data_IF_220780841674
#
_entry.id   IF_220780841674
#
_cell.length_a   1.000
_cell.length_b   1.000
_cell.length_c   1.000
_cell.angle_alpha   90.00
_cell.angle_beta   90.00
_cell.angle_gamma   90.00
#
_symmetry.space_group_name_H-M   'P 1'
#
loop_
_entity.id
_entity.type
_entity.pdbx_description
1 polymer ?
#
# COMPACT_ATOMS: atom_id res chain seq x y z
N UNK A 1 19.13 11.91 -57.97
CA UNK A 1 19.30 13.94 -57.35
C UNK A 1 18.26 13.65 -56.51
N UNK A 2 18.49 14.13 -54.84
CA UNK A 2 17.53 13.87 -53.55
C UNK A 2 18.25 15.39 -53.04
N UNK A 3 17.29 16.36 -52.69
CA UNK A 3 17.71 17.55 -52.05
C UNK A 3 17.60 17.61 -50.45
N UNK A 4 18.74 17.64 -50.24
CA UNK A 4 19.34 17.62 -48.75
C UNK A 4 18.21 18.48 -47.93
N UNK A 5 17.61 17.88 -46.66
CA UNK A 5 16.53 18.55 -46.12
C UNK A 5 17.71 19.25 -44.97
N UNK A 6 17.73 20.31 -44.72
CA UNK A 6 18.10 21.55 -43.97
C UNK A 6 17.62 20.69 -42.38
N UNK A 7 18.31 20.32 -42.05
CA UNK A 7 17.86 20.16 -40.10
C UNK A 7 17.97 22.08 -39.27
N UNK A 8 17.08 22.43 -39.50
CA UNK A 8 16.62 23.48 -38.59
C UNK A 8 16.68 23.18 -37.30
N UNK A 9 18.20 22.88 -36.62
CA UNK A 9 18.04 23.13 -34.86
C UNK A 9 17.87 23.82 -34.67
N UNK A 10 17.02 24.01 -33.85
CA UNK A 10 16.26 25.38 -32.92
C UNK A 10 17.04 26.07 -32.53
N UNK A 11 16.56 27.42 -32.82
CA UNK A 11 17.27 28.59 -33.09
C UNK A 11 17.42 28.81 -31.33
N UNK A 12 18.63 28.43 -30.58
CA UNK A 12 19.29 29.12 -29.62
C UNK A 12 20.63 30.27 -30.01
N UNK A 13 19.68 31.27 -30.40
CA UNK A 13 20.41 32.17 -30.91
C UNK A 13 21.37 32.70 -30.20
N UNK A 14 23.18 33.03 -30.13
CA UNK A 14 23.99 33.54 -29.23
C UNK A 14 23.88 34.24 -28.50
N UNK A 15 22.73 35.31 -29.19
CA UNK A 15 22.59 36.83 -28.63
C UNK A 15 21.66 36.94 -27.26
N UNK A 16 20.84 35.63 -27.28
CA UNK A 16 20.57 35.64 -25.61
C UNK A 16 21.69 35.40 -24.67
N UNK A 17 22.40 34.38 -25.21
CA UNK A 17 23.58 34.44 -24.38
C UNK A 17 24.48 35.81 -24.20
N UNK A 18 24.78 36.40 -25.17
CA UNK A 18 25.69 37.78 -24.95
C UNK A 18 24.52 38.90 -24.42
N UNK A 19 23.30 38.76 -24.11
CA UNK A 19 22.68 39.83 -23.22
C UNK A 19 22.54 39.32 -21.62
N UNK A 20 23.20 38.40 -21.35
CA UNK A 20 23.33 37.98 -19.90
C UNK A 20 24.93 38.20 -19.69
N UNK A 21 25.76 38.73 -20.88
CA UNK A 21 27.39 38.89 -20.71
C UNK A 21 27.28 40.41 -20.26
N UNK A 22 26.05 41.26 -20.36
CA UNK A 22 26.26 42.98 -19.90
C UNK A 22 25.58 42.99 -18.76
N UNK A 23 25.03 41.62 -18.08
CA UNK A 23 24.43 42.31 -16.94
C UNK A 23 26.07 42.47 -16.08
N UNK A 24 25.59 43.48 -14.96
CA UNK A 24 26.79 43.42 -13.61
C UNK A 24 26.38 42.02 -13.18
N UNK A 25 27.57 41.97 -12.53
CA UNK A 25 27.97 41.11 -11.67
C UNK A 25 26.48 40.95 -10.85
N UNK A 26 26.38 42.08 -9.55
CA UNK A 26 25.29 42.07 -8.58
C UNK A 26 23.79 41.64 -9.75
N UNK A 27 23.06 41.87 -10.92
CA UNK A 27 22.45 41.30 -11.39
C UNK A 27 22.54 39.54 -11.54
N UNK A 28 23.42 39.38 -11.79
CA UNK A 28 23.82 37.53 -11.95
C UNK A 28 23.44 37.02 -10.39
N UNK A 29 24.11 37.52 -9.67
CA UNK A 29 23.92 36.88 -8.03
C UNK A 29 22.79 36.96 -7.73
N UNK A 30 22.08 38.24 -7.91
CA UNK A 30 20.34 38.01 -7.67
C UNK A 30 19.53 37.16 -8.59
N UNK A 31 19.85 37.25 -9.84
CA UNK A 31 19.11 35.54 -10.37
C UNK A 31 19.70 34.37 -9.62
N UNK A 32 20.67 34.25 -9.33
CA UNK A 32 21.32 32.89 -8.49
C UNK A 32 20.54 32.95 -7.71
N UNK A 33 20.80 34.05 -6.39
CA UNK A 33 20.15 34.23 -5.39
C UNK A 33 17.87 33.40 -5.56
N UNK A 34 17.56 34.24 -6.85
CA UNK A 34 16.38 33.54 -6.74
C UNK A 34 16.08 32.36 -6.92
N UNK A 35 17.01 31.88 -7.83
CA UNK A 35 16.68 30.08 -8.17
C UNK A 35 17.24 29.14 -7.44
N UNK A 36 18.36 29.88 -6.36
CA UNK A 36 18.17 29.06 -5.34
C UNK A 36 17.31 28.67 -4.18
N UNK A 37 16.78 30.38 -4.29
CA UNK A 37 15.71 30.10 -3.20
C UNK A 37 14.66 29.48 -3.98
N UNK A 38 14.09 29.06 -5.01
CA UNK A 38 12.83 28.65 -5.70
C UNK A 38 13.05 27.22 -5.18
N UNK A 39 14.77 26.92 -5.90
CA UNK A 39 14.79 25.16 -5.31
C UNK A 39 14.56 24.94 -4.35
N UNK A 40 14.66 25.92 -3.04
CA UNK A 40 14.48 25.64 -1.97
C UNK A 40 13.66 25.10 -1.16
N UNK A 41 12.67 26.45 -1.59
CA UNK A 41 11.36 26.35 -1.48
C UNK A 41 10.58 24.98 -2.46
N UNK A 42 10.80 24.86 -3.38
CA UNK A 42 10.17 23.71 -4.47
C UNK A 42 10.54 22.36 -3.49
N UNK A 43 11.80 21.80 -3.55
CA UNK A 43 11.92 20.80 -2.64
C UNK A 43 11.21 21.11 -1.18
N UNK A 44 10.79 21.67 -0.20
CA UNK A 44 10.52 21.84 0.91
C UNK A 44 8.77 21.62 0.68
N UNK A 45 8.01 22.55 -0.38
CA UNK A 45 6.47 21.91 -0.80
C UNK A 45 6.60 20.67 -1.54
N UNK A 46 7.37 20.53 -2.40
CA UNK A 46 7.49 18.82 -2.37
C UNK A 46 7.33 17.93 -1.44
N UNK A 47 8.34 18.18 -0.23
CA UNK A 47 8.44 17.08 0.66
C UNK A 47 7.21 17.49 1.77
N UNK A 48 6.64 18.74 1.81
CA UNK A 48 5.38 18.52 2.20
C UNK A 48 4.13 18.19 1.81
N UNK A 49 4.09 18.25 0.64
CA UNK A 49 2.99 17.50 -0.62
C UNK A 49 2.86 16.31 -0.23
N UNK A 50 4.21 15.31 -0.60
CA UNK A 50 4.42 14.41 -0.12
C UNK A 50 4.41 13.76 0.88
N UNK A 51 4.68 14.62 2.28
CA UNK A 51 4.17 13.98 3.64
C UNK A 51 2.65 14.03 3.72
N UNK A 52 1.86 14.92 3.24
CA UNK A 52 0.79 15.17 3.40
C UNK A 52 -0.12 13.77 2.15
N UNK A 53 0.46 13.79 1.47
CA UNK A 53 -0.01 12.31 0.65
C UNK A 53 0.22 10.99 0.89
N UNK A 54 1.80 10.17 1.34
CA UNK A 54 2.25 9.92 1.61
C UNK A 54 1.61 9.33 3.14
N UNK A 55 0.72 10.25 3.77
CA UNK A 55 0.50 10.11 5.18
C UNK A 55 1.37 9.62 6.37
N UNK A 56 0.93 10.31 7.35
CA UNK A 56 2.32 10.51 8.62
C UNK A 56 2.13 8.90 9.25
N UNK A 57 3.08 8.11 8.37
CA UNK A 57 3.54 7.33 9.47
C UNK A 57 4.20 8.28 10.93
N UNK A 58 4.13 8.59 11.51
CA UNK A 58 3.79 8.82 13.13
C UNK A 58 5.07 8.44 13.73
N UNK A 59 6.39 9.25 13.79
CA UNK A 59 7.33 8.89 13.94
C UNK A 59 7.33 7.90 15.54
N UNK A 60 8.11 7.10 15.06
CA UNK A 60 7.54 5.42 15.95
C UNK A 60 7.58 5.90 17.39
N UNK A 61 8.51 6.64 17.62
CA UNK A 61 8.58 6.99 19.18
C UNK A 61 7.05 7.55 19.49
N UNK A 62 6.35 8.15 18.94
CA UNK A 62 4.95 8.81 19.86
C UNK A 62 3.87 7.57 19.97
N UNK A 63 4.38 6.64 18.95
CA UNK A 63 3.61 5.29 19.20
C UNK A 63 3.54 4.58 20.19
N UNK A 64 5.04 4.73 20.25
CA UNK A 64 5.35 3.77 21.23
C UNK A 64 5.55 4.32 22.81
N UNK A 65 5.07 5.67 23.24
CA UNK A 65 4.76 5.93 23.85
C UNK A 65 3.14 5.72 24.41
N UNK A 66 2.37 5.79 23.48
CA UNK A 66 0.77 5.81 23.71
C UNK A 66 0.77 4.27 23.55
N UNK A 67 1.63 3.46 22.96
CA UNK A 67 1.61 1.73 23.49
C UNK A 67 2.35 2.03 25.18
N UNK A 68 2.61 2.49 25.84
CA UNK A 68 3.59 2.58 27.47
C UNK A 68 2.27 2.84 27.87
N UNK A 69 2.18 3.93 27.09
CA UNK A 69 0.59 4.73 28.16
C UNK A 69 -0.37 3.05 28.29
N UNK A 70 -1.16 2.80 27.36
CA UNK A 70 -2.14 1.55 27.33
C UNK A 70 -1.80 0.62 28.23
N UNK A 71 -0.53 0.42 28.48
CA UNK A 71 0.09 -0.46 28.95
C UNK A 71 -0.45 -0.39 30.90
N UNK A 72 0.25 0.66 30.94
CA UNK A 72 0.23 1.53 32.81
C UNK A 72 -1.64 1.64 32.80
N UNK A 73 -2.20 1.83 31.58
CA UNK A 73 -4.16 1.40 32.02
C UNK A 73 -4.45 0.43 32.41
N UNK A 74 -3.30 -0.66 31.82
CA UNK A 74 -4.14 -1.97 31.82
C UNK A 74 -5.11 -2.81 30.70
N UNK A 75 -4.68 -1.66 29.85
CA UNK A 75 -5.60 -1.88 28.37
C UNK A 75 -4.59 -3.32 27.44
N UNK A 76 -3.92 -3.06 27.58
CA UNK A 76 -2.58 -3.87 27.21
C UNK A 76 -1.95 -4.87 28.27
N UNK A 77 -2.28 -6.69 27.91
CA UNK A 77 -0.53 -7.13 28.39
C UNK A 77 0.30 -7.09 28.70
N UNK A 78 1.05 -7.59 29.15
CA UNK A 78 2.67 -7.87 29.28
C UNK A 78 2.56 -8.39 27.68
N UNK A 79 2.85 -9.43 27.44
CA UNK A 79 3.14 -10.38 26.47
C UNK A 79 2.72 -9.66 25.17
N UNK A 80 1.27 -9.31 24.86
CA UNK A 80 0.99 -8.04 24.05
C UNK A 80 2.10 -7.03 24.32
N UNK A 81 2.16 -5.94 24.86
CA UNK A 81 3.11 -5.01 24.79
C UNK A 81 4.52 -5.62 23.62
N UNK A 82 5.29 -6.61 24.47
CA UNK A 82 6.19 -6.83 24.01
C UNK A 82 6.36 -7.52 23.05
N UNK A 83 5.31 -8.19 22.33
CA UNK A 83 4.91 -8.61 21.12
C UNK A 83 4.63 -7.18 20.36
N UNK A 84 4.28 -5.97 20.25
CA UNK A 84 3.76 -5.10 19.76
C UNK A 84 5.56 -3.90 19.33
N UNK A 85 5.95 -4.08 20.49
CA UNK A 85 7.59 -3.21 20.87
C UNK A 85 8.63 -4.32 19.62
N UNK A 86 7.91 -5.63 19.40
CA UNK A 86 9.26 -6.07 18.88
C UNK A 86 8.79 -5.69 17.18
N UNK A 87 7.83 -5.51 17.13
CA UNK A 87 6.93 -5.08 15.87
C UNK A 87 7.61 -3.66 15.01
N UNK A 88 7.37 -2.90 15.98
CA UNK A 88 7.69 -1.49 16.38
C UNK A 88 9.49 -1.60 15.53
N UNK A 89 10.30 -2.19 16.47
CA UNK A 89 11.66 -1.91 16.20
C UNK A 89 12.41 -2.90 14.93
N UNK A 90 10.99 -3.76 14.69
CA UNK A 90 11.61 -4.58 13.24
C UNK A 90 11.17 -3.52 12.06
N UNK A 91 9.80 -3.13 12.18
CA UNK A 91 9.71 -1.78 11.19
C UNK A 91 10.84 -0.99 10.92
N UNK A 92 11.15 -0.22 12.11
CA UNK A 92 12.36 0.59 12.37
C UNK A 92 13.66 0.45 11.66
N UNK A 93 13.77 -0.84 12.26
CA UNK A 93 15.01 -1.22 11.46
C UNK A 93 15.60 -2.13 9.96
N UNK A 94 14.43 -2.14 9.36
CA UNK A 94 14.20 -2.42 7.97
C UNK A 94 14.27 -0.85 6.96
N UNK A 95 15.58 -0.29 6.62
CA UNK A 95 15.44 0.98 6.13
C UNK A 95 15.43 0.58 4.37
N UNK A 96 14.52 0.14 3.67
CA UNK A 96 14.61 -0.06 2.17
C UNK A 96 13.37 -0.33 1.53
N UNK A 97 12.40 -1.55 1.87
CA UNK A 97 11.59 -1.87 1.26
C UNK A 97 10.31 -1.70 1.63
N UNK A 98 9.90 -1.23 2.39
CA UNK A 98 8.12 -1.14 2.83
C UNK A 98 7.92 0.22 2.06
N UNK A 99 8.18 0.30 0.50
CA UNK A 99 6.91 1.60 0.25
C UNK A 99 5.56 1.39 0.79
N UNK A 100 5.11 2.36 1.39
CA UNK A 100 3.90 2.30 1.98
C UNK A 100 3.31 2.46 0.46
N UNK A 101 2.73 0.67 -0.62
CA UNK A 101 1.99 1.13 -1.39
C UNK A 101 1.33 0.08 -1.96
N UNK A 102 2.37 -1.30 -0.98
CA UNK A 102 1.43 -2.34 -1.10
C UNK A 102 0.41 -3.15 0.03
N UNK A 103 -0.54 -2.32 -0.14
CA UNK A 103 -1.98 -3.07 0.22
C UNK A 103 -2.51 -4.24 -1.08
N UNK A 104 -0.85 -5.21 -1.69
CA UNK A 104 -1.42 -6.32 -2.69
C UNK A 104 -0.56 -7.62 -2.03
N UNK A 105 -0.60 -7.97 -0.92
CA UNK A 105 1.13 -8.91 -0.71
C UNK A 105 -0.44 -9.97 0.32
N UNK A 106 -0.85 -10.70 -0.72
CA UNK A 106 -1.78 -11.55 0.85
C UNK A 106 -0.75 -12.15 1.96
N UNK A 107 -1.04 -11.98 2.86
CA UNK A 107 -0.25 -12.52 3.99
C UNK A 107 0.02 -14.01 4.02
N UNK A 108 1.31 -14.26 4.23
CA UNK A 108 1.54 -15.74 4.33
C UNK A 108 0.78 -15.83 5.96
N UNK A 109 -0.40 -16.74 5.91
CA UNK A 109 -1.64 -17.59 6.89
C UNK A 109 -0.46 -18.17 7.92
N UNK A 110 -0.04 -17.92 9.01
CA UNK A 110 0.67 -18.47 10.00
C UNK A 110 -0.72 -19.49 10.35
N UNK A 111 -0.19 -20.32 11.10
CA UNK A 111 -1.82 -21.48 11.13
C UNK A 111 -2.01 -20.95 12.70
N UNK A 112 -3.01 -20.74 12.75
CA UNK A 112 -3.34 -20.25 13.94
C UNK A 112 -3.59 -21.45 15.09
N UNK A 113 -3.18 -21.79 16.14
CA UNK A 113 -3.55 -23.22 17.36
C UNK A 113 -4.79 -23.11 17.68
N UNK A 114 -6.03 -23.34 17.46
CA UNK A 114 -6.84 -24.36 18.39
C UNK A 114 -7.66 -23.52 18.58
N UNK A 115 -9.59 -23.68 18.06
CA UNK A 115 -10.19 -23.11 18.93
C UNK A 115 -11.42 -23.19 18.24
N UNK A 116 -12.77 -23.44 17.22
CA UNK A 116 -14.02 -23.58 17.25
C UNK A 116 -14.29 -22.43 16.58
N UNK A 117 -14.47 -22.71 14.90
CA UNK A 117 -15.52 -22.57 14.19
C UNK A 117 -15.08 -23.16 12.74
N UNK A 118 -15.24 -24.54 12.10
CA UNK A 118 -14.59 -24.91 11.27
C UNK A 118 -15.91 -24.50 9.98
N UNK A 119 -16.57 -23.55 9.49
CA UNK A 119 -17.34 -23.40 9.00
C UNK A 119 -16.94 -23.32 7.40
N UNK A 120 -17.68 -24.72 7.09
CA UNK A 120 -16.80 -24.91 5.20
C UNK A 120 -17.36 -24.49 4.60
N UNK A 121 -16.54 -23.99 3.43
CA UNK A 121 -17.45 -23.34 2.28
C UNK A 121 -18.80 -23.98 1.24
N UNK A 122 -19.49 -23.24 1.00
CA UNK A 122 -21.05 -23.59 1.06
C UNK A 122 -20.45 -24.60 -0.05
N UNK A 123 -21.07 -25.92 -0.12
CA UNK A 123 -21.00 -26.98 -1.05
C UNK A 123 -19.93 -28.04 -1.00
N UNK A 124 -19.64 -28.19 0.13
CA UNK A 124 -18.20 -29.50 0.53
C UNK A 124 -18.20 -30.15 1.84
N UNK A 125 -18.27 -30.93 2.12
CA UNK A 125 -18.55 -31.78 3.65
C UNK A 125 -17.38 -31.32 4.23
N UNK A 126 -17.23 -31.32 5.96
CA UNK A 126 -16.35 -31.38 6.71
C UNK A 126 -14.87 -31.83 6.71
N UNK A 127 -14.96 -32.98 5.65
CA UNK A 127 -13.92 -34.06 5.35
C UNK A 127 -13.05 -32.97 4.48
N UNK A 128 -13.46 -32.12 3.40
CA UNK A 128 -13.46 -31.88 1.98
C UNK A 128 -13.46 -32.44 0.97
N UNK A 129 -14.40 -33.48 1.01
CA UNK A 129 -14.80 -34.39 0.05
C UNK A 129 -15.87 -33.41 -1.07
N UNK A 130 -16.26 -33.44 -2.08
CA UNK A 130 -17.82 -32.92 -2.86
C UNK A 130 -18.70 -33.73 -2.22
N UNK A 131 -19.98 -32.88 -1.52
CA UNK A 131 -20.76 -33.73 -1.28
C UNK A 131 -21.34 -35.11 -2.44
N UNK A 132 -21.64 -35.81 -2.70
CA UNK A 132 -22.77 -36.37 -3.91
C UNK A 132 -24.22 -35.52 -3.62
N UNK A 133 -24.13 -35.34 -5.29
CA UNK A 133 -25.17 -34.78 -5.77
C UNK A 133 -26.48 -35.42 -5.30
N UNK A 134 -27.71 -34.97 -5.04
CA UNK A 134 -28.77 -35.85 -4.66
C UNK A 134 -29.69 -36.73 -5.92
N UNK A 135 -29.22 -37.57 -6.27
CA UNK A 135 -29.53 -38.52 -7.30
C UNK A 135 -31.09 -38.33 -7.57
N UNK A 136 -31.76 -38.09 -8.41
CA UNK A 136 -32.96 -37.43 -8.52
C UNK A 136 -33.80 -38.48 -8.00
N UNK A 137 -34.60 -38.40 -6.88
CA UNK A 137 -35.57 -39.99 -6.18
C UNK A 137 -36.30 -39.14 -5.56
N UNK A 138 -37.36 -39.39 -5.99
CA UNK A 138 -38.46 -39.19 -6.13
C UNK A 138 -39.44 -38.19 -5.30
N UNK A 139 -40.23 -37.53 -6.50
CA UNK A 139 -41.45 -36.75 -6.23
C UNK A 139 -42.67 -38.20 -5.87
N UNK A 140 -43.56 -37.79 -4.64
CA UNK A 140 -44.36 -38.68 -4.06
C UNK A 140 -45.44 -38.98 -4.68
N UNK A 141 -45.80 -40.36 -5.39
CA UNK A 141 -46.79 -41.06 -6.10
C UNK A 141 -47.31 -41.45 -4.85
N UNK A 142 -48.65 -40.79 -4.62
CA UNK A 142 -49.47 -41.06 -3.82
C UNK A 142 -50.55 -41.75 -4.46
N UNK A 143 -50.87 -42.90 -4.73
CA UNK A 143 -51.64 -43.69 -4.88
C UNK A 143 -51.44 -45.21 -6.04
N UNK A 144 -51.41 -46.13 -5.27
CA UNK A 144 -52.86 -46.82 -4.98
C UNK A 144 -52.57 -47.82 -4.60
N UNK A 145 -52.51 -48.43 -3.07
CA UNK A 145 -52.75 -49.35 -2.63
C UNK A 145 -54.52 -49.94 -2.55
N UNK A 146 -54.72 -50.68 -3.66
CA UNK A 146 -55.97 -51.50 -4.01
C UNK A 146 -56.55 -52.45 -4.67
N UNK A 147 -56.03 -53.63 -4.18
CA UNK A 147 -56.74 -54.64 -4.07
C UNK A 147 -57.16 -55.96 -5.18
N UNK A 148 -55.42 -57.04 -5.55
CA UNK A 148 -56.08 -58.25 -6.08
C UNK A 148 -56.20 -58.70 -5.01
N UNK A 149 -56.69 -59.96 -5.04
CA UNK A 149 -56.99 -61.21 -4.21
C UNK A 149 -58.41 -61.55 -4.07
N UNK A 150 -59.70 -61.94 -4.45
CA UNK A 150 -60.10 -63.22 -4.29
C UNK A 150 -60.60 -63.49 -5.89
#
# INVERSE_FOLDING_TARGET
MRPRSDVTFFGLTPAHVLLIAAGSTSAVLFWIAILMTLALFGGVIIAILRRRMLGEQEPPGLLLDDIRRMRDTGEISWEEFDRLKQRIVQAVRAPGDAAPGSSDQPAPTRPRPGGESLEAPPGFDLTGEPLPKPKGGNAPDGSDSSKSDE
#
